data_IF_721022598887
#
_entry.id   IF_721022598887
#
_cell.length_a   1.000
_cell.length_b   1.000
_cell.length_c   1.000
_cell.angle_alpha   90.00
_cell.angle_beta   90.00
_cell.angle_gamma   90.00
#
_symmetry.space_group_name_H-M   'P 1'
#
loop_
_entity.id
_entity.type
_entity.pdbx_description
1 polymer ?
#
# COMPACT_ATOMS: atom_id res chain seq x y z
N UNK A 1 28.46 -40.65 -15.78
CA UNK A 1 27.34 -39.86 -14.54
C UNK A 1 27.66 -38.57 -14.78
N UNK A 2 26.45 -37.75 -15.67
CA UNK A 2 26.65 -36.25 -15.91
C UNK A 2 25.72 -35.70 -14.86
N UNK A 3 26.74 -35.28 -13.63
CA UNK A 3 25.52 -34.30 -12.98
C UNK A 3 25.09 -33.36 -12.96
N UNK A 4 23.33 -33.29 -13.76
CA UNK A 4 22.77 -32.60 -13.74
C UNK A 4 21.99 -31.48 -12.49
N UNK A 5 23.23 -30.19 -12.72
CA UNK A 5 22.44 -29.60 -11.61
C UNK A 5 21.33 -28.66 -11.95
N UNK A 6 20.42 -28.95 -11.39
CA UNK A 6 18.97 -28.30 -11.86
C UNK A 6 19.24 -26.52 -10.97
N UNK A 7 19.80 -26.01 -11.47
CA UNK A 7 19.74 -24.46 -11.06
C UNK A 7 18.82 -23.78 -11.95
N UNK A 8 17.58 -23.53 -11.22
CA UNK A 8 16.55 -22.79 -11.73
C UNK A 8 17.17 -21.29 -11.90
N UNK A 9 16.87 -20.82 -13.37
CA UNK A 9 17.18 -19.68 -13.37
C UNK A 9 16.80 -18.43 -12.61
N UNK A 10 17.65 -17.47 -12.45
CA UNK A 10 17.52 -16.14 -11.30
C UNK A 10 16.92 -15.58 -12.22
N UNK A 11 15.71 -14.95 -11.80
CA UNK A 11 14.83 -14.51 -12.26
C UNK A 11 15.39 -12.84 -12.85
N UNK A 12 14.68 -12.61 -14.38
CA UNK A 12 15.47 -11.66 -14.83
C UNK A 12 14.78 -10.28 -13.90
N UNK A 13 15.63 -9.15 -13.97
CA UNK A 13 15.36 -7.86 -13.01
C UNK A 13 13.42 -7.75 -13.82
N UNK A 14 12.83 -7.22 -15.00
CA UNK A 14 11.86 -7.46 -15.11
C UNK A 14 10.79 -8.62 -14.75
N UNK A 15 11.04 -9.71 -14.35
CA UNK A 15 10.44 -10.28 -14.31
C UNK A 15 10.05 -10.41 -12.47
N UNK A 16 11.26 -10.08 -11.39
CA UNK A 16 10.97 -9.68 -10.31
C UNK A 16 10.57 -7.85 -9.97
N UNK A 17 10.39 -7.11 -10.88
CA UNK A 17 9.57 -6.06 -10.96
C UNK A 17 8.31 -5.99 -10.84
N UNK A 18 7.62 -7.06 -12.26
CA UNK A 18 6.10 -7.43 -12.19
C UNK A 18 5.65 -8.08 -11.17
N UNK A 19 6.49 -8.96 -10.43
CA UNK A 19 5.95 -9.44 -9.42
C UNK A 19 5.96 -8.51 -7.97
N UNK A 20 6.71 -7.89 -8.47
CA UNK A 20 6.70 -6.49 -6.96
C UNK A 20 5.14 -5.86 -7.36
N UNK A 21 5.10 -5.48 -8.85
CA UNK A 21 3.98 -4.83 -9.17
C UNK A 21 2.85 -5.73 -8.88
N UNK A 22 2.81 -6.47 -9.25
CA UNK A 22 1.11 -7.20 -8.59
C UNK A 22 1.03 -6.92 -7.19
N UNK A 23 2.16 -7.32 -6.24
CA UNK A 23 1.90 -7.74 -5.27
C UNK A 23 1.22 -6.54 -3.98
N UNK A 24 2.56 -5.48 -5.05
CA UNK A 24 1.51 -4.05 -4.62
C UNK A 24 0.05 -3.54 -4.72
N UNK A 25 -0.32 -4.20 -6.21
CA UNK A 25 -1.64 -4.00 -6.65
C UNK A 25 -2.30 -5.01 -5.59
N UNK A 26 -2.24 -6.12 -4.85
CA UNK A 26 -3.09 -6.75 -4.22
C UNK A 26 -3.16 -6.12 -3.38
N UNK A 27 -2.24 -5.41 -2.17
CA UNK A 27 -1.87 -4.56 -1.18
C UNK A 27 -3.40 -3.41 -1.38
N UNK A 28 -2.98 -2.90 -2.50
CA UNK A 28 -4.00 -1.48 -2.62
C UNK A 28 -5.60 -2.26 -2.54
N UNK A 29 -6.00 -3.70 -3.19
CA UNK A 29 -7.24 -4.63 -3.14
C UNK A 29 -7.95 -4.48 -1.97
N UNK A 30 -6.47 -5.34 -1.03
CA UNK A 30 -7.15 -5.60 0.08
C UNK A 30 -7.14 -4.14 1.36
N UNK A 31 -6.36 -2.99 1.17
CA UNK A 31 -7.33 -1.68 1.63
C UNK A 31 -8.08 -1.27 1.26
N UNK A 32 -8.57 -1.13 0.03
CA UNK A 32 -10.00 -1.09 -0.49
C UNK A 32 -10.89 -1.75 0.37
N UNK A 33 -10.36 -3.00 0.52
CA UNK A 33 -11.72 -3.82 1.22
C UNK A 33 -11.46 -3.23 2.91
N UNK A 34 -10.46 -3.17 3.40
CA UNK A 34 -10.79 -2.94 4.59
C UNK A 34 -11.22 -1.63 4.65
N UNK A 35 -11.24 -0.46 4.05
CA UNK A 35 -11.58 1.19 4.38
C UNK A 35 -13.69 0.70 3.93
N UNK A 36 -14.02 -0.27 3.06
CA UNK A 36 -15.13 -0.58 2.94
C UNK A 36 -15.99 -1.62 4.56
N UNK A 37 -14.96 -2.08 5.07
CA UNK A 37 -15.33 -3.14 6.73
C UNK A 37 -15.38 -2.08 7.61
N UNK A 38 -14.46 -0.83 8.03
CA UNK A 38 -14.48 0.17 8.46
C UNK A 38 -16.09 1.27 8.55
N UNK A 39 -16.04 1.76 7.16
CA UNK A 39 -17.34 2.12 6.87
C UNK A 39 -18.77 1.11 7.80
N UNK A 40 -18.55 -0.16 7.24
CA UNK A 40 -19.69 -1.25 7.89
C UNK A 40 -19.62 -0.78 9.20
N UNK A 41 -18.19 -1.00 10.29
CA UNK A 41 -18.10 -1.10 11.86
C UNK A 41 -18.58 0.20 11.97
N UNK A 42 -17.95 1.32 11.56
CA UNK A 42 -18.98 3.08 11.74
C UNK A 42 -20.22 2.92 11.97
N UNK A 43 -20.82 2.85 10.67
CA UNK A 43 -22.42 2.80 10.66
C UNK A 43 -23.10 2.05 11.88
N UNK A 44 -22.46 0.39 12.24
CA UNK A 44 -23.14 -0.23 13.46
C UNK A 44 -22.52 0.62 14.49
N UNK A 45 -21.18 1.64 14.78
CA UNK A 45 -21.51 1.83 16.06
C UNK A 45 -20.74 3.93 15.73
N UNK A 46 -21.18 4.60 15.87
CA UNK A 46 -21.02 5.99 15.08
C UNK A 46 -20.09 6.71 15.92
N UNK A 47 -20.33 6.63 17.69
CA UNK A 47 -19.52 6.99 18.52
C UNK A 47 -18.06 6.90 18.56
N UNK A 48 -18.00 5.38 17.86
CA UNK A 48 -16.23 4.94 17.87
C UNK A 48 -15.17 5.54 16.87
N UNK A 49 -14.85 6.59 17.72
CA UNK A 49 -13.70 7.56 17.21
C UNK A 49 -12.13 6.88 17.38
N UNK A 50 -12.22 5.36 17.33
CA UNK A 50 -11.24 4.50 17.25
C UNK A 50 -10.82 4.18 15.75
N UNK A 51 -12.14 4.20 15.24
CA UNK A 51 -12.30 4.16 13.15
C UNK A 51 -11.58 4.93 12.61
N UNK A 52 -12.07 6.21 13.07
CA UNK A 52 -11.32 7.50 12.46
C UNK A 52 -9.91 7.68 12.95
N UNK A 53 -9.54 7.19 13.93
CA UNK A 53 -8.21 7.24 14.41
C UNK A 53 -7.05 6.67 13.78
N UNK A 54 -7.56 5.17 13.48
CA UNK A 54 -7.09 4.27 12.61
C UNK A 54 -7.10 4.80 11.42
N UNK A 55 -7.99 5.32 10.66
CA UNK A 55 -8.04 5.83 8.70
C UNK A 55 -6.91 7.17 9.28
N UNK A 56 -7.10 8.05 10.04
CA UNK A 56 -5.93 9.00 10.19
C UNK A 56 -4.53 8.52 9.81
N UNK A 57 -4.11 7.29 10.70
CA UNK A 57 -2.87 7.02 10.46
C UNK A 57 -2.68 6.05 9.26
N UNK A 58 -3.37 5.31 8.44
CA UNK A 58 -3.68 4.51 7.48
C UNK A 58 -3.13 5.91 6.35
N UNK A 59 -3.93 7.23 6.48
CA UNK A 59 -3.39 8.17 5.46
C UNK A 59 -2.25 9.20 5.26
N UNK A 60 -2.06 8.95 7.16
CA UNK A 60 -0.60 9.35 6.84
C UNK A 60 0.26 8.51 6.65
N UNK A 61 0.65 7.16 6.90
CA UNK A 61 1.27 6.29 6.12
C UNK A 61 1.48 5.88 4.62
N UNK A 62 0.28 6.17 4.12
CA UNK A 62 0.37 6.73 2.63
C UNK A 62 0.61 8.05 1.80
N UNK A 63 0.69 8.79 2.75
CA UNK A 63 1.65 10.18 2.49
C UNK A 63 2.88 9.93 2.41
N UNK A 64 3.46 9.18 3.37
CA UNK A 64 4.98 8.97 4.11
C UNK A 64 5.25 8.26 2.63
N UNK A 65 4.62 7.30 2.05
CA UNK A 65 4.77 6.30 1.14
C UNK A 65 4.96 6.84 -0.17
N UNK A 66 3.97 8.08 -0.35
CA UNK A 66 4.20 8.94 -1.87
C UNK A 66 5.19 9.68 -1.81
N UNK A 67 6.09 10.19 -0.68
CA UNK A 67 6.30 11.00 -0.45
C UNK A 67 8.04 10.55 -0.34
N UNK A 68 8.11 9.25 0.19
CA UNK A 68 9.32 8.38 -0.57
C UNK A 68 9.41 8.47 -1.51
N UNK A 69 8.39 7.66 -2.69
CA UNK A 69 8.47 7.77 -4.14
C UNK A 69 8.83 8.75 -4.70
N UNK A 70 8.08 9.72 -4.68
CA UNK A 70 8.46 10.83 -5.18
C UNK A 70 9.17 11.48 -5.14
N UNK A 71 10.63 11.28 -4.12
CA UNK A 71 11.45 12.42 -3.29
C UNK A 71 10.33 13.31 -2.87
N UNK A 72 9.71 13.47 -2.58
CA UNK A 72 9.02 15.00 -1.81
C UNK A 72 8.80 14.42 -0.45
N UNK A 73 8.74 16.06 0.42
CA UNK A 73 8.37 15.95 1.67
C UNK A 73 7.26 15.58 1.81
N UNK A 74 6.67 14.68 3.27
CA UNK A 74 4.73 14.41 3.21
C UNK A 74 4.48 15.48 2.96
N UNK A 75 5.24 16.77 3.58
CA UNK A 75 4.39 18.37 3.81
C UNK A 75 4.04 19.14 2.35
N UNK A 76 4.66 18.44 1.50
CA UNK A 76 4.53 18.85 -0.09
C UNK A 76 3.12 18.19 -0.66
N UNK A 77 3.54 16.74 -0.23
CA UNK A 77 2.22 15.57 -0.66
C UNK A 77 0.65 16.05 -0.41
N UNK A 78 1.11 16.34 1.24
CA UNK A 78 -0.59 17.36 1.91
C UNK A 78 -0.71 18.36 1.23
N UNK A 79 -0.15 18.93 0.74
CA UNK A 79 -0.68 20.36 -0.43
C UNK A 79 -1.03 20.31 -1.12
N UNK A 80 -0.53 18.94 -1.97
CA UNK A 80 -1.15 18.15 -3.48
C UNK A 80 -2.68 18.12 -3.07
N UNK A 81 -2.26 17.53 -2.06
CA UNK A 81 -3.78 16.66 -1.82
C UNK A 81 -5.14 17.68 -0.94
N UNK A 82 -4.37 19.18 -0.63
CA UNK A 82 -5.68 20.00 -0.53
C UNK A 82 -5.61 20.84 -1.91
N UNK A 83 -5.15 20.78 -2.89
CA UNK A 83 -5.17 21.36 -4.27
C UNK A 83 -5.01 22.73 -4.29
N UNK A 84 -3.58 22.96 -4.04
CA UNK A 84 -2.93 24.13 -3.65
C UNK A 84 -1.80 23.58 -4.86
#
# INVERSE_FOLDING_TARGET
MTNHKNTKPEPAAAEVYAARRNDIARLLDVLSMHLNINDKEHAAAPTNWGLVGNLSKVREDLVNLVGFMANMDPEHVEEFLKGE
#
